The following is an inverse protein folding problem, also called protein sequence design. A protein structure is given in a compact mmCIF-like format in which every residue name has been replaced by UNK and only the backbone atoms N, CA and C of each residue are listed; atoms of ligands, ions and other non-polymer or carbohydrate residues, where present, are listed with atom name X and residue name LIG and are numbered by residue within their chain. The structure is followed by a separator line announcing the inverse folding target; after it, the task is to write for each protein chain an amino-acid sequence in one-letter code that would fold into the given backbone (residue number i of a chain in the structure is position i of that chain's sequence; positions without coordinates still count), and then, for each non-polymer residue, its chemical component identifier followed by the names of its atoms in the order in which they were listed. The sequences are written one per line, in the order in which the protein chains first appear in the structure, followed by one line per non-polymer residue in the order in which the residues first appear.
data_IF_871562875373
#
_entry.id   IF_871562875373
#
_cell.length_a   1.000
_cell.length_b   1.000
_cell.length_c   1.000
_cell.angle_alpha   90.00
_cell.angle_beta   90.00
_cell.angle_gamma   90.00
#
_symmetry.space_group_name_H-M   'P 1'
#
loop_
_entity.id
_entity.type
_entity.pdbx_description
1 polymer ?
#
# COMPACT_ATOMS: atom_id res chain seq x y z
N UNK A 1 -23.03 -28.23 20.33
CA UNK A 1 -21.99 -29.07 20.32
C UNK A 1 -21.77 -29.33 19.08
N UNK A 2 -20.43 -28.33 18.62
CA UNK A 2 -19.29 -28.53 17.52
C UNK A 2 -18.18 -29.72 17.75
N UNK A 3 -18.72 -30.81 17.03
CA UNK A 3 -17.00 -31.50 17.73
C UNK A 3 -15.66 -30.67 17.33
N UNK A 4 -14.76 -30.67 18.53
CA UNK A 4 -13.40 -29.94 17.87
C UNK A 4 -13.00 -30.57 16.74
N UNK A 5 -11.88 -30.00 16.40
CA UNK A 5 -10.89 -29.84 15.45
C UNK A 5 -10.14 -30.89 15.24
N UNK A 6 -10.84 -32.15 14.75
CA UNK A 6 -9.86 -33.32 15.40
C UNK A 6 -8.52 -34.02 14.52
N UNK A 7 -8.45 -32.72 13.33
CA UNK A 7 -7.48 -33.06 12.47
C UNK A 7 -6.61 -31.78 12.71
N UNK A 8 -5.60 -32.12 12.76
CA UNK A 8 -3.88 -31.29 12.87
C UNK A 8 -3.93 -30.57 11.89
N UNK A 9 -4.00 -29.18 11.99
CA UNK A 9 -3.18 -28.32 10.83
C UNK A 9 -2.43 -28.36 10.89
N UNK A 10 -1.94 -28.69 9.04
CA UNK A 10 -0.67 -28.82 8.79
C UNK A 10 -0.14 -27.53 8.31
N UNK A 11 0.72 -26.76 9.08
CA UNK A 11 0.92 -25.25 8.39
C UNK A 11 2.61 -25.79 7.93
N UNK A 12 2.56 -25.35 6.48
CA UNK A 12 4.10 -24.84 6.17
C UNK A 12 4.86 -23.79 6.84
N UNK A 13 5.98 -24.07 6.71
CA UNK A 13 7.34 -22.75 7.50
C UNK A 13 7.15 -21.32 7.15
N UNK A 14 6.54 -20.82 5.73
CA UNK A 14 5.98 -19.43 5.39
C UNK A 14 4.67 -19.63 6.58
N UNK A 15 3.69 -20.19 6.29
CA UNK A 15 2.76 -20.22 7.17
C UNK A 15 3.22 -20.00 9.08
N UNK A 16 3.42 -20.75 8.96
CA UNK A 16 4.43 -20.63 10.74
C UNK A 16 4.68 -19.26 10.72
N UNK A 17 5.54 -18.80 10.48
CA UNK A 17 6.19 -17.28 10.00
C UNK A 17 5.46 -16.39 10.34
N UNK A 18 4.41 -16.53 9.34
CA UNK A 18 3.40 -15.61 9.33
C UNK A 18 2.66 -15.29 10.64
N UNK A 19 1.90 -16.46 11.12
CA UNK A 19 1.39 -16.85 12.09
C UNK A 19 1.92 -16.17 13.26
N UNK A 20 3.72 -16.60 13.48
CA UNK A 20 4.15 -16.02 14.40
C UNK A 20 4.70 -14.56 14.74
N UNK A 21 5.02 -14.31 13.29
CA UNK A 21 5.16 -12.48 12.85
C UNK A 21 3.62 -11.70 13.52
N UNK A 22 2.31 -12.36 13.39
CA UNK A 22 1.39 -11.97 13.87
C UNK A 22 0.91 -11.85 15.29
N UNK A 23 1.59 -12.80 15.59
CA UNK A 23 1.52 -13.17 17.43
C UNK A 23 2.05 -12.28 17.73
N UNK A 24 3.57 -11.91 17.06
CA UNK A 24 4.40 -10.96 18.21
C UNK A 24 4.13 -9.55 17.67
N UNK A 25 3.30 -9.09 16.51
CA UNK A 25 3.12 -7.76 16.04
C UNK A 25 1.72 -7.71 17.42
N UNK A 26 0.80 -8.25 18.92
CA UNK A 26 0.29 -8.17 19.37
C UNK A 26 -0.78 -8.86 18.71
N UNK A 27 -1.10 -9.85 17.48
CA UNK A 27 -2.19 -9.66 16.70
C UNK A 27 -3.16 -9.35 16.63
N UNK A 28 -3.16 -8.14 15.91
CA UNK A 28 -4.10 -7.02 15.79
C UNK A 28 -5.36 -7.76 14.97
N UNK A 29 -6.38 -7.55 15.79
CA UNK A 29 -7.41 -8.00 15.55
C UNK A 29 -8.47 -7.32 14.17
N UNK A 30 -8.03 -6.48 13.73
CA UNK A 30 -8.34 -5.45 12.83
C UNK A 30 -7.56 -4.88 11.64
N UNK A 31 -7.89 -5.02 10.55
CA UNK A 31 -6.72 -4.95 9.42
C UNK A 31 -6.72 -3.16 9.98
N UNK A 32 -7.78 -2.13 10.15
CA UNK A 32 -7.44 -1.18 10.63
C UNK A 32 -7.37 -0.56 11.90
N UNK A 33 -6.17 -0.54 12.74
CA UNK A 33 -6.00 0.29 13.58
C UNK A 33 -6.52 1.45 13.96
N UNK A 34 -7.73 2.23 14.70
CA UNK A 34 -8.45 3.51 14.46
C UNK A 34 -7.50 3.99 15.95
N UNK A 35 -6.81 4.43 16.09
CA UNK A 35 -6.62 5.32 17.28
C UNK A 35 -7.62 5.76 17.88
N UNK A 36 -8.67 5.62 18.66
CA UNK A 36 -9.41 6.80 19.84
C UNK A 36 -9.02 8.02 20.20
N UNK A 37 -7.41 8.55 20.53
CA UNK A 37 -7.22 9.82 20.32
C UNK A 37 -6.81 10.90 19.28
N UNK A 38 -7.59 11.49 19.02
CA UNK A 38 -7.50 12.87 18.05
C UNK A 38 -6.49 12.98 17.30
N UNK A 39 -5.49 13.07 18.37
CA UNK A 39 -4.21 13.79 18.37
C UNK A 39 -3.75 12.74 17.32
N UNK A 40 -3.60 11.38 16.99
CA UNK A 40 -3.21 10.43 16.92
C UNK A 40 -3.59 10.06 15.18
N UNK A 41 -4.20 10.53 15.00
CA UNK A 41 -4.50 10.20 13.46
C UNK A 41 -3.46 9.83 12.23
N UNK A 42 -3.74 8.61 12.01
CA UNK A 42 -2.76 9.09 10.97
C UNK A 42 -2.88 9.26 9.52
N UNK A 43 -2.28 9.77 8.92
CA UNK A 43 -2.87 9.93 7.53
C UNK A 43 -3.65 8.80 6.47
N UNK A 44 -4.99 8.81 6.33
CA UNK A 44 -5.44 7.83 5.63
C UNK A 44 -5.42 8.23 3.98
N UNK A 45 -4.93 7.40 3.25
CA UNK A 45 -4.43 7.22 1.65
C UNK A 45 -5.65 7.10 1.13
N UNK A 46 -6.50 6.26 1.53
CA UNK A 46 -8.13 6.32 0.88
C UNK A 46 -9.14 7.32 1.16
N UNK A 47 -8.65 7.99 2.21
CA UNK A 47 -9.13 9.37 2.37
C UNK A 47 -8.86 10.43 1.48
N UNK A 48 -7.61 10.74 1.10
CA UNK A 48 -7.04 11.32 0.03
C UNK A 48 -7.79 11.96 -0.79
N UNK A 49 -8.70 13.06 -0.80
CA UNK A 49 -9.54 14.09 -1.93
C UNK A 49 -8.52 13.87 -3.40
N UNK A 50 -7.56 14.72 -3.10
CA UNK A 50 -6.49 14.61 -4.00
C UNK A 50 -5.90 13.38 -5.28
N UNK A 51 -6.05 12.89 -4.24
CA UNK A 51 -5.98 11.25 -4.80
C UNK A 51 -7.13 10.39 -5.43
N UNK A 52 -7.99 10.85 -4.78
CA UNK A 52 -9.31 9.92 -5.41
C UNK A 52 -9.68 10.60 -6.70
N UNK A 53 -9.50 11.99 -6.73
CA UNK A 53 -9.88 13.06 -7.58
C UNK A 53 -9.38 12.39 -9.39
N UNK A 54 -7.50 12.24 -8.90
CA UNK A 54 -6.59 12.35 -10.18
C UNK A 54 -7.50 10.66 -10.39
N UNK A 55 -7.83 9.66 -10.07
CA UNK A 55 -8.03 8.17 -10.06
C UNK A 55 -9.61 8.41 -10.50
N UNK A 56 -10.25 8.81 -10.10
CA UNK A 56 -11.61 9.02 -11.07
C UNK A 56 -11.31 9.89 -12.43
N UNK A 57 -10.56 10.98 -12.30
CA UNK A 57 -10.65 11.43 -13.92
C UNK A 57 -9.86 10.68 -14.64
N UNK A 58 -8.64 9.62 -14.20
CA UNK A 58 -8.23 8.86 -15.54
C UNK A 58 -8.74 8.19 -15.63
N UNK A 59 -9.66 7.37 -14.48
CA UNK A 59 -10.61 5.86 -14.68
C UNK A 59 -11.79 6.41 -15.70
N UNK A 60 -12.21 7.40 -15.60
CA UNK A 60 -13.38 7.93 -16.82
C UNK A 60 -12.62 8.08 -18.05
N UNK A 61 -11.67 8.61 -18.29
CA UNK A 61 -10.98 8.61 -19.56
C UNK A 61 -10.46 7.32 -20.72
N UNK A 62 -9.87 6.03 -19.21
CA UNK A 62 -8.73 5.31 -19.75
C UNK A 62 -9.67 4.27 -19.39
N UNK A 63 -9.87 4.18 -18.64
CA UNK A 63 -10.23 2.86 -17.60
C UNK A 63 -11.48 2.37 -17.35
N UNK A 64 -12.71 2.96 -17.58
CA UNK A 64 -14.02 2.50 -17.38
C UNK A 64 -14.57 1.74 -18.78
N UNK A 65 -13.85 1.35 -19.57
CA UNK A 65 -14.41 0.46 -20.12
C UNK A 65 -14.53 -1.12 -19.99
N UNK A 66 -13.00 -1.09 -19.03
CA UNK A 66 -12.70 -2.46 -18.26
C UNK A 66 -13.21 -2.46 -16.82
N UNK A 67 -13.20 -1.39 -16.20
CA UNK A 67 -12.80 -1.46 -14.60
C UNK A 67 -13.88 -0.34 -14.22
N UNK A 68 -14.78 -1.16 -12.92
CA UNK A 68 -15.60 -0.35 -12.39
C UNK A 68 -14.86 0.42 -11.25
N UNK A 69 -15.62 1.92 -11.30
CA UNK A 69 -14.78 2.56 -10.04
C UNK A 69 -14.14 2.27 -8.74
N UNK A 70 -14.92 1.42 -8.26
CA UNK A 70 -14.64 0.89 -6.99
C UNK A 70 -13.06 -0.43 -7.17
N UNK A 71 -13.19 -0.73 -8.10
CA UNK A 71 -11.68 -1.52 -8.75
C UNK A 71 -10.67 -0.79 -8.90
N UNK A 72 -10.36 0.50 -9.03
CA UNK A 72 -9.54 1.04 -9.47
C UNK A 72 -9.01 2.23 -8.13
N UNK A 73 -9.98 1.87 -7.49
CA UNK A 73 -9.53 2.74 -6.18
C UNK A 73 -9.37 2.32 -4.58
N UNK A 74 -8.52 1.49 -5.03
CA UNK A 74 -8.09 0.40 -3.79
C UNK A 74 -6.42 0.82 -3.45
N UNK A 75 -6.89 1.42 -2.43
CA UNK A 75 -5.12 1.66 -1.59
C UNK A 75 -4.19 0.59 -1.87
N UNK A 76 -4.29 -0.25 -1.49
CA UNK A 76 -3.66 -1.55 -1.61
C UNK A 76 -2.63 -1.71 -2.52
N UNK A 77 -2.98 -0.68 -3.75
CA UNK A 77 -2.25 -1.33 -5.49
C UNK A 77 -1.50 0.30 -5.53
N UNK A 78 -1.05 1.13 -3.90
CA UNK A 78 -0.36 1.41 -3.84
C UNK A 78 1.20 1.41 -2.93
N UNK A 79 2.22 0.98 -3.72
CA UNK A 79 3.59 0.83 -3.16
C UNK A 79 3.81 1.96 -1.94
N UNK A 80 4.12 1.88 -0.99
CA UNK A 80 4.69 3.09 -0.61
C UNK A 80 5.97 2.91 -0.38
N UNK A 81 6.84 2.22 -0.77
CA UNK A 81 8.10 2.09 -0.75
C UNK A 81 8.75 2.39 -2.21
N UNK A 82 7.97 2.25 -3.03
CA UNK A 82 8.72 2.35 -4.56
C UNK A 82 7.31 3.02 -5.12
N UNK A 83 6.89 4.18 -4.67
CA UNK A 83 5.45 4.74 -5.09
C UNK A 83 5.45 4.45 -6.77
N UNK A 84 6.13 4.64 -7.82
CA UNK A 84 6.50 4.21 -9.23
C UNK A 84 6.16 2.60 -9.80
N UNK A 85 6.38 1.77 -8.40
CA UNK A 85 5.85 0.56 -8.68
C UNK A 85 4.64 0.68 -8.65
N UNK A 86 3.99 1.03 -8.00
CA UNK A 86 2.34 0.92 -7.66
C UNK A 86 1.41 0.20 -8.87
N UNK A 87 1.04 -0.10 -8.24
CA UNK A 87 -0.34 -1.32 -9.53
C UNK A 87 -1.08 -0.42 -10.88
N UNK A 88 -1.24 0.92 -9.92
CA UNK A 88 -1.98 1.84 -10.64
C UNK A 88 -1.14 2.39 -11.79
N UNK A 89 0.21 2.27 -11.94
CA UNK A 89 0.57 2.93 -12.56
C UNK A 89 1.97 1.90 -13.43
N UNK A 90 1.83 0.84 -12.62
CA UNK A 90 2.70 -0.21 -13.39
C UNK A 90 2.10 -1.01 -14.07
N UNK A 91 0.73 -1.50 -14.18
CA UNK A 91 -0.37 -2.24 -14.98
C UNK A 91 -0.79 -1.71 -15.92
N UNK A 92 -1.05 -0.80 -15.96
CA UNK A 92 -1.59 0.18 -17.79
C UNK A 92 -0.66 0.78 -18.50
N UNK A 93 0.71 0.62 -17.70
CA UNK A 93 1.84 1.35 -18.84
C UNK A 93 2.55 0.24 -19.96
N UNK A 94 3.18 0.37 -20.89
CA UNK A 94 3.79 -0.46 -21.68
C UNK A 94 4.90 -1.34 -21.66
N UNK A 95 5.34 -2.35 -21.60
CA UNK A 95 6.77 -2.69 -20.99
C UNK A 95 7.93 -2.08 -21.75
N UNK A 96 7.65 -1.39 -22.89
CA UNK A 96 8.35 -1.02 -23.61
C UNK A 96 9.20 0.84 -22.38
N UNK A 97 7.90 1.25 -21.66
CA UNK A 97 8.30 2.13 -21.07
C UNK A 97 8.23 1.86 -19.53
N UNK A 98 8.87 0.27 -19.03
CA UNK A 98 8.55 0.12 -18.08
C UNK A 98 7.51 -0.23 -17.67
N UNK A 99 6.36 -0.51 -17.55
CA UNK A 99 5.58 -1.02 -17.13
C UNK A 99 5.24 -2.76 -17.14
N UNK A 100 4.39 -3.36 -16.74
CA UNK A 100 3.98 -4.71 -16.74
C UNK A 100 3.24 -5.04 -17.91
N UNK A 101 2.25 -3.84 -18.42
CA UNK A 101 0.88 -4.18 -19.51
C UNK A 101 0.35 -5.37 -19.20
N UNK A 102 -0.77 -5.15 -17.55
CA UNK A 102 -1.21 -6.45 -17.20
C UNK A 102 -2.67 -6.06 -17.65
N UNK A 103 -3.14 -4.55 -17.87
CA UNK A 103 -4.26 -4.38 -18.32
C UNK A 103 -4.75 -5.29 -20.11
N UNK A 104 -5.68 -5.26 -20.73
CA UNK A 104 -6.00 -5.83 -21.44
C UNK A 104 -5.69 -5.01 -23.01
N UNK A 105 -5.75 -4.09 -23.23
CA UNK A 105 -4.65 -2.95 -23.74
C UNK A 105 -4.02 -1.52 -22.95
N UNK A 106 -3.12 -1.20 -23.27
CA UNK A 106 -2.36 -0.52 -23.14
C UNK A 106 -2.70 0.95 -23.05
N UNK A 107 -3.15 1.38 -21.47
CA UNK A 107 -3.67 2.79 -21.53
C UNK A 107 -2.49 3.61 -21.78
N UNK A 108 -1.68 3.83 -21.64
CA UNK A 108 -0.06 4.45 -21.61
C UNK A 108 0.80 3.64 -22.01
N UNK A 109 1.04 4.42 -23.79
CA UNK A 109 2.07 4.28 -24.49
C UNK A 109 4.05 4.38 -23.89
N UNK A 110 3.74 5.43 -22.70
CA UNK A 110 4.91 5.87 -22.76
C UNK A 110 4.50 6.70 -21.34
N UNK A 111 5.89 7.42 -20.57
CA UNK A 111 6.08 7.68 -19.28
C UNK A 111 5.44 9.34 -19.19
N UNK A 112 5.53 9.94 -20.37
CA UNK A 112 5.14 11.40 -20.83
C UNK A 112 3.66 11.59 -20.95
N UNK A 113 2.94 10.98 -21.13
CA UNK A 113 1.61 10.70 -21.10
C UNK A 113 0.73 11.67 -19.99
N UNK A 114 0.22 12.86 -20.40
CA UNK A 114 -0.54 13.63 -19.15
C UNK A 114 -1.09 13.21 -17.80
N UNK A 115 -1.95 11.92 -18.47
CA UNK A 115 -2.73 11.04 -17.34
C UNK A 115 -1.84 10.38 -16.50
N UNK A 116 -0.86 9.69 -17.01
CA UNK A 116 0.14 9.05 -16.21
C UNK A 116 0.99 9.89 -15.43
N UNK A 117 1.37 11.08 -15.73
CA UNK A 117 2.25 11.79 -15.41
C UNK A 117 1.66 12.69 -13.95
N UNK A 118 0.04 12.84 -13.94
CA UNK A 118 -0.48 13.05 -13.30
C UNK A 118 -1.19 12.59 -12.05
N UNK A 119 -1.27 11.34 -12.72
CA UNK A 119 -1.53 10.22 -11.90
C UNK A 119 0.15 9.73 -10.96
N UNK A 120 0.83 9.51 -11.54
CA UNK A 120 2.32 9.39 -10.71
C UNK A 120 2.67 10.63 -9.76
N UNK A 121 2.13 11.85 -10.22
CA UNK A 121 2.25 12.54 -9.23
C UNK A 121 1.61 12.58 -8.35
N UNK A 122 0.56 12.60 -7.93
CA UNK A 122 -1.10 12.32 -7.15
C UNK A 122 -0.32 10.86 -6.36
N UNK A 123 0.03 10.15 -7.07
CA UNK A 123 0.36 8.80 -5.82
C UNK A 123 2.11 9.57 -5.05
N UNK A 124 2.46 9.94 -5.34
CA UNK A 124 4.17 9.88 -4.82
C UNK A 124 3.93 11.42 -4.07
N UNK A 125 2.61 12.19 -4.18
CA UNK A 125 1.99 13.12 -3.11
C UNK A 125 1.49 12.66 -1.76
N UNK A 126 0.61 11.57 -2.15
CA UNK A 126 -0.54 10.34 -1.36
C UNK A 126 1.09 10.33 -0.43
N UNK A 127 2.04 9.20 -0.88
CA UNK A 127 2.63 8.61 -0.24
C UNK A 127 3.24 9.41 0.56
N UNK A 128 4.26 10.35 -0.04
CA UNK A 128 5.20 11.56 0.54
C UNK A 128 3.99 12.30 2.49
N UNK A 129 2.92 12.47 1.92
CA UNK A 129 2.04 12.94 2.89
C UNK A 129 1.73 11.83 4.52
N UNK A 130 1.80 10.13 3.79
CA UNK A 130 1.73 9.44 4.39
C UNK A 130 3.13 9.14 5.11
N UNK A 131 4.14 8.98 5.04
CA UNK A 131 5.44 9.05 5.93
C UNK A 131 5.35 10.35 6.22
N UNK A 132 5.48 11.68 5.78
CA UNK A 132 5.64 12.39 6.43
C UNK A 132 4.52 12.64 7.84
N UNK A 133 3.45 12.29 8.17
CA UNK A 133 2.25 11.85 8.68
C UNK A 133 2.31 10.27 9.41
N UNK A 134 2.74 9.42 9.96
CA UNK A 134 3.30 8.29 10.42
C UNK A 134 2.22 8.09 11.76
N UNK A 135 2.29 7.11 12.17
CA UNK A 135 1.42 6.67 13.41
C UNK A 135 2.84 7.72 14.12
N UNK A 136 1.77 7.80 15.21
CA UNK A 136 3.01 8.59 16.16
C UNK A 136 3.45 7.43 16.83
N UNK A 137 3.34 6.48 17.92
CA UNK A 137 4.33 5.67 17.70
C UNK A 137 5.61 5.39 16.67
N UNK A 138 5.67 5.14 15.90
CA UNK A 138 6.27 5.28 14.30
C UNK A 138 7.13 6.44 14.77
N UNK A 139 6.80 7.28 15.15
CA UNK A 139 7.32 8.80 15.11
C UNK A 139 8.35 8.95 16.13
N UNK A 140 8.31 8.61 17.36
CA UNK A 140 8.89 8.42 18.45
C UNK A 140 9.89 7.00 18.01
N UNK A 141 10.52 6.16 17.56
CA UNK A 141 10.93 5.65 16.80
C UNK A 141 11.71 5.73 15.92
N UNK A 142 11.64 6.80 14.72
CA UNK A 142 12.00 7.94 13.98
C UNK A 142 13.54 9.26 15.11
N UNK A 143 12.78 9.25 15.93
CA UNK A 143 13.69 10.74 16.67
C UNK A 143 14.26 9.58 17.75
N UNK A 144 14.19 8.65 17.91
CA UNK A 144 15.51 7.79 18.40
C UNK A 144 17.11 7.90 17.65
N UNK A 145 18.23 8.45 18.66
CA UNK A 145 19.00 8.13 17.93
C UNK A 145 19.06 6.38 18.06
N UNK A 146 19.20 5.68 16.54
CA UNK A 146 20.01 4.24 17.04
C UNK A 146 20.98 4.23 17.58
N UNK A 147 21.06 3.84 19.27
CA UNK A 147 22.03 3.31 19.37
C UNK A 147 22.86 2.39 19.52
N UNK A 148 23.99 2.60 18.37
CA UNK A 148 24.36 1.20 17.65
C UNK A 148 25.34 0.99 18.89
N UNK A 149 24.69 -0.05 19.68
CA UNK A 149 24.90 -1.22 20.82
C UNK A 149 25.45 -2.47 20.12
N UNK A 150 25.92 -2.60 19.12
CA UNK A 150 26.89 -3.87 19.09
C UNK A 150 27.90 -3.77 19.73
N UNK A 151 28.05 -4.58 21.19
CA UNK A 151 28.89 -5.03 21.81
C UNK A 151 29.78 -6.19 21.25
N UNK A 152 30.97 -5.62 20.41
CA UNK A 152 31.22 -6.54 20.14
C UNK A 152 31.59 -8.03 21.73
N UNK A 153 31.63 -8.90 21.58
CA UNK A 153 31.88 -9.93 22.49
C UNK A 153 32.97 -10.49 22.35
N UNK A 154 33.99 -10.01 23.42
CA UNK A 154 35.42 -10.81 23.60
C UNK A 154 35.30 -12.08 23.68
#
# INVERSE_FOLDING_TARGET
DKEPHTKPVKLDAKERLTLTMWADANAPYHDRFVNKRADTKAYDLAADKELAKQITAVHQRRCAQCHKPAEISRPDWIDLHAPEHSLFLSAPLAKAAGGTERCKGVAYRDATDGDYTGLRQAVAAAVKKAWDFPRRDLQALATEPRKSGIRAAR
#
